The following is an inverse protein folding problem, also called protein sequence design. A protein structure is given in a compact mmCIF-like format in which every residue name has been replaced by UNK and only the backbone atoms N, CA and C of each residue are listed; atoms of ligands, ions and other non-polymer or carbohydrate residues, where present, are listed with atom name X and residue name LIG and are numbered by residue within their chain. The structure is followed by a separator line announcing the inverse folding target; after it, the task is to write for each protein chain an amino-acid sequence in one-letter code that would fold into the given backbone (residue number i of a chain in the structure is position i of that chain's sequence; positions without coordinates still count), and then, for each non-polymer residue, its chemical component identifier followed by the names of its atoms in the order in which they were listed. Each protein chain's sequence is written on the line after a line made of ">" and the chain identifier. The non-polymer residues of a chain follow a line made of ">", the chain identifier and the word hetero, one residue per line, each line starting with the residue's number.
data_IF_586675479283
#
_entry.id   IF_586675479283
#
_cell.length_a   1.000
_cell.length_b   1.000
_cell.length_c   1.000
_cell.angle_alpha   90.00
_cell.angle_beta   90.00
_cell.angle_gamma   90.00
#
_symmetry.space_group_name_H-M   'P 1'
#
loop_
_entity.id
_entity.type
_entity.pdbx_description
1 polymer ?
#
# COMPACT_ATOMS: atom_id res chain seq x y z
N UNK A 1 18.29 -2.74 -14.15
CA UNK A 1 17.63 -1.76 -14.99
C UNK A 1 17.68 -0.43 -13.96
N UNK A 2 18.16 0.80 -14.23
CA UNK A 2 18.01 1.66 -13.39
C UNK A 2 16.38 2.02 -13.43
N UNK A 3 15.65 2.79 -11.94
CA UNK A 3 14.63 2.70 -11.56
C UNK A 3 13.74 3.99 -12.48
N UNK A 4 14.65 4.85 -13.13
CA UNK A 4 14.22 5.68 -13.72
C UNK A 4 13.60 5.55 -14.95
N UNK A 5 14.14 4.65 -15.77
CA UNK A 5 13.64 4.32 -17.08
C UNK A 5 12.47 3.67 -16.44
N UNK A 6 12.06 2.96 -16.00
CA UNK A 6 10.44 2.21 -15.80
C UNK A 6 9.60 3.41 -15.36
N UNK A 7 9.94 4.10 -14.83
CA UNK A 7 9.12 5.24 -14.14
C UNK A 7 8.64 6.19 -15.45
N UNK A 8 9.82 6.55 -16.87
CA UNK A 8 9.63 7.01 -17.83
C UNK A 8 8.34 6.38 -19.24
N UNK A 9 8.83 4.99 -18.81
CA UNK A 9 7.75 3.96 -19.06
C UNK A 9 6.17 4.12 -18.54
N UNK A 10 6.09 3.99 -17.75
CA UNK A 10 4.75 4.26 -17.03
C UNK A 10 3.86 5.93 -17.77
N UNK A 11 4.83 7.09 -17.29
CA UNK A 11 4.66 8.27 -17.42
C UNK A 11 4.13 7.92 -19.01
N UNK A 12 5.02 7.42 -19.92
CA UNK A 12 4.70 7.43 -21.51
C UNK A 12 3.55 6.89 -21.83
N UNK A 13 3.08 5.42 -20.98
CA UNK A 13 2.28 5.08 -20.78
C UNK A 13 0.62 5.85 -20.69
N UNK A 14 1.01 6.43 -19.74
CA UNK A 14 -0.18 7.34 -18.65
C UNK A 14 -0.48 8.24 -19.63
N UNK A 15 0.10 8.67 -20.75
CA UNK A 15 0.22 9.94 -21.81
C UNK A 15 -0.49 9.44 -22.73
N UNK A 16 0.02 8.21 -23.31
CA UNK A 16 -0.07 7.89 -24.81
C UNK A 16 -1.39 6.58 -24.84
N UNK A 17 -1.71 5.89 -24.06
CA UNK A 17 -2.10 5.27 -23.76
C UNK A 17 -3.79 5.04 -24.25
N UNK A 18 -4.90 4.08 -24.29
CA UNK A 18 -5.94 3.70 -25.21
C UNK A 18 -6.65 5.21 -23.98
N UNK A 19 -7.56 6.24 -24.23
CA UNK A 19 -8.21 7.19 -23.84
C UNK A 19 -9.43 5.92 -23.28
N UNK A 20 -10.22 6.11 -22.10
CA UNK A 20 -10.98 5.49 -21.95
C UNK A 20 -12.02 6.48 -20.78
N UNK A 21 -13.41 6.54 -20.50
CA UNK A 21 -14.29 6.81 -19.66
C UNK A 21 -13.73 6.08 -18.09
N UNK A 22 -14.14 7.05 -17.22
CA UNK A 22 -14.07 5.96 -15.61
C UNK A 22 -14.69 4.57 -15.68
N UNK A 23 -16.01 5.43 -15.78
CA UNK A 23 -17.22 4.23 -15.64
C UNK A 23 -17.02 3.59 -16.55
N UNK A 24 -16.57 3.78 -18.17
CA UNK A 24 -16.58 1.90 -18.72
C UNK A 24 -15.55 1.27 -18.61
N UNK A 25 -14.53 1.84 -17.84
CA UNK A 25 -13.69 1.37 -16.95
C UNK A 25 -13.93 0.26 -16.05
N UNK A 26 -14.81 0.73 -14.66
CA UNK A 26 -15.18 0.45 -13.86
C UNK A 26 -16.26 -0.90 -14.83
N UNK A 27 -17.24 -0.54 -15.70
CA UNK A 27 -18.02 -1.39 -16.93
C UNK A 27 -16.93 -2.87 -16.79
N UNK A 28 -15.85 -2.69 -17.50
CA UNK A 28 -14.66 -3.15 -18.08
C UNK A 28 -14.35 -4.11 -16.46
N UNK A 29 -14.13 -3.32 -15.36
CA UNK A 29 -13.65 -4.53 -14.68
C UNK A 29 -14.76 -5.84 -14.47
N UNK A 30 -15.48 -5.12 -14.22
CA UNK A 30 -17.09 -5.64 -13.99
C UNK A 30 -17.50 -6.74 -14.26
N UNK A 31 -17.02 -6.98 -15.84
CA UNK A 31 -17.39 -7.74 -17.11
C UNK A 31 -16.37 -8.43 -16.82
N UNK A 32 -14.74 -8.04 -17.26
CA UNK A 32 -13.54 -9.15 -17.09
C UNK A 32 -13.84 -9.65 -15.73
N UNK A 33 -14.42 -9.44 -14.98
CA UNK A 33 -13.99 -10.23 -13.51
C UNK A 33 -14.86 -11.60 -13.77
N UNK A 34 -16.33 -11.02 -14.01
CA UNK A 34 -17.05 -12.16 -14.53
C UNK A 34 -16.70 -13.48 -15.30
N UNK A 35 -15.80 -13.05 -16.69
CA UNK A 35 -15.26 -13.46 -17.51
C UNK A 35 -14.21 -14.54 -17.23
N UNK A 36 -13.31 -14.18 -16.55
CA UNK A 36 -12.14 -14.88 -15.27
C UNK A 36 -12.44 -15.89 -14.87
N UNK A 37 -13.49 -15.65 -13.72
CA UNK A 37 -14.22 -16.39 -13.01
C UNK A 37 -14.50 -17.14 -13.61
N UNK A 38 -15.68 -17.49 -14.41
CA UNK A 38 -16.27 -18.59 -15.51
C UNK A 38 -15.16 -19.25 -16.25
N UNK A 39 -13.69 -18.20 -16.98
CA UNK A 39 -13.22 -18.99 -17.84
C UNK A 39 -12.65 -20.11 -16.55
N UNK A 40 -11.81 -19.87 -15.68
CA UNK A 40 -10.96 -20.65 -14.92
C UNK A 40 -11.70 -21.09 -13.47
N UNK A 41 -12.91 -21.12 -13.57
CA UNK A 41 -13.99 -22.17 -12.77
C UNK A 41 -13.82 -21.89 -11.27
N UNK A 42 -13.14 -20.65 -10.92
CA UNK A 42 -12.89 -20.45 -9.69
C UNK A 42 -14.16 -19.85 -8.77
N UNK A 43 -14.39 -20.68 -7.59
CA UNK A 43 -15.48 -20.80 -6.51
C UNK A 43 -14.24 -20.43 -5.55
N UNK A 44 -14.99 -19.76 -4.80
CA UNK A 44 -14.68 -19.19 -3.25
C UNK A 44 -15.41 -19.93 -2.19
N UNK A 45 -15.07 -20.94 -1.54
CA UNK A 45 -16.09 -21.24 -0.51
C UNK A 45 -16.09 -20.22 0.59
N UNK A 46 -17.10 -19.74 1.08
CA UNK A 46 -17.49 -19.24 2.54
C UNK A 46 -16.46 -19.99 3.77
N UNK A 47 -16.77 -20.98 4.00
CA UNK A 47 -16.31 -21.62 5.01
C UNK A 47 -14.83 -22.03 5.09
N UNK A 48 -14.27 -21.63 4.04
CA UNK A 48 -12.85 -21.81 4.08
C UNK A 48 -12.30 -20.57 3.96
N UNK A 49 -11.76 -20.16 5.16
CA UNK A 49 -11.37 -18.77 5.44
C UNK A 49 -9.50 -18.78 4.61
N UNK A 50 -9.33 -20.19 4.66
CA UNK A 50 -7.96 -20.18 4.29
C UNK A 50 -7.79 -21.11 2.73
N UNK A 51 -7.38 -20.96 1.78
CA UNK A 51 -6.81 -21.55 0.82
C UNK A 51 -5.96 -22.66 0.77
N UNK A 52 -6.95 -24.01 0.60
CA UNK A 52 -5.61 -24.90 1.34
C UNK A 52 -5.41 -25.91 -0.03
N UNK A 53 -6.00 -25.69 -1.45
CA UNK A 53 -5.53 -26.63 -2.58
C UNK A 53 -5.25 -25.54 -3.46
N UNK A 54 -3.96 -26.13 -3.43
CA UNK A 54 -3.10 -25.16 -4.30
C UNK A 54 -3.53 -25.57 -5.85
N UNK A 55 -3.88 -26.23 -6.48
CA UNK A 55 -4.33 -26.15 -7.81
C UNK A 55 -5.24 -25.02 -7.92
N UNK A 56 -6.58 -24.93 -7.13
CA UNK A 56 -7.25 -23.70 -6.96
C UNK A 56 -6.26 -22.52 -6.95
N UNK A 57 -5.42 -22.70 -5.97
CA UNK A 57 -4.30 -21.09 -6.21
C UNK A 57 -3.46 -20.77 -7.24
N UNK A 58 -3.16 -22.02 -7.79
CA UNK A 58 -2.73 -21.94 -9.06
C UNK A 58 -3.52 -21.03 -10.29
N UNK A 59 -4.48 -21.84 -10.65
CA UNK A 59 -5.57 -20.87 -11.17
C UNK A 59 -5.65 -19.67 -10.61
N UNK A 60 -6.16 -19.05 -9.54
CA UNK A 60 -6.50 -18.06 -9.22
C UNK A 60 -5.02 -16.77 -9.50
N UNK A 61 -3.85 -17.57 -9.76
CA UNK A 61 -2.78 -16.71 -10.22
C UNK A 61 -2.72 -16.56 -11.36
N UNK A 62 -2.95 -17.53 -12.50
CA UNK A 62 -2.96 -17.20 -13.52
C UNK A 62 -4.03 -16.65 -14.16
N UNK A 63 -5.51 -16.76 -13.59
CA UNK A 63 -6.79 -15.97 -13.33
C UNK A 63 -6.19 -14.17 -13.23
N UNK A 64 -5.69 -13.66 -11.84
CA UNK A 64 -5.52 -12.64 -11.85
C UNK A 64 -4.21 -12.07 -13.02
N UNK A 65 -3.36 -12.89 -13.23
CA UNK A 65 -2.24 -12.60 -14.95
C UNK A 65 -3.30 -11.93 -15.91
N UNK A 66 -3.67 -12.93 -16.36
CA UNK A 66 -4.81 -12.70 -17.37
C UNK A 66 -5.83 -11.19 -17.01
N UNK A 67 -5.78 -11.73 -16.27
CA UNK A 67 -7.15 -9.97 -15.68
C UNK A 67 -6.23 -8.78 -15.90
N UNK A 68 -5.17 -9.06 -15.29
CA UNK A 68 -4.05 -7.46 -15.13
C UNK A 68 -3.74 -7.55 -16.55
N UNK A 69 -3.44 -8.22 -17.22
CA UNK A 69 -3.01 -7.84 -18.79
C UNK A 69 -4.07 -7.62 -19.64
N UNK A 70 -5.32 -7.77 -19.40
CA UNK A 70 -6.32 -7.23 -20.36
C UNK A 70 -6.97 -6.00 -19.94
N UNK A 71 -6.92 -6.14 -18.33
CA UNK A 71 -7.68 -4.39 -17.71
C UNK A 71 -6.53 -3.45 -17.48
N UNK A 72 -4.73 -3.57 -17.18
CA UNK A 72 -3.95 -2.60 -17.24
C UNK A 72 -4.34 -1.77 -15.80
N UNK A 73 -3.95 -1.03 -16.20
CA UNK A 73 -3.84 0.46 -15.03
C UNK A 73 -4.99 1.52 -15.30
N UNK A 74 -5.98 1.90 -14.55
CA UNK A 74 -6.80 2.85 -15.39
C UNK A 74 -5.69 4.63 -14.73
N UNK A 75 -5.09 5.69 -15.16
CA UNK A 75 -4.93 6.65 -14.86
C UNK A 75 -5.99 8.10 -14.94
N UNK A 76 -6.56 8.14 -13.85
CA UNK A 76 -7.59 8.92 -13.33
C UNK A 76 -7.31 10.41 -13.88
N UNK A 77 -5.73 10.79 -13.90
CA UNK A 77 -5.08 12.06 -14.57
C UNK A 77 -5.57 12.21 -15.92
N UNK A 78 -5.56 11.37 -16.83
CA UNK A 78 -4.85 11.53 -18.09
C UNK A 78 -6.35 10.76 -18.80
N UNK A 79 -7.32 10.21 -17.91
CA UNK A 79 -8.54 9.58 -18.58
C UNK A 79 -8.03 8.05 -19.59
N UNK A 80 -6.82 7.44 -19.16
CA UNK A 80 -5.99 6.37 -20.14
C UNK A 80 -5.84 5.76 -19.43
N UNK A 81 -5.62 4.62 -20.27
CA UNK A 81 -5.56 2.92 -19.66
C UNK A 81 -3.86 2.75 -20.20
N UNK A 82 -2.94 1.82 -18.96
CA UNK A 82 -1.81 1.28 -19.37
C UNK A 82 -1.79 0.31 -19.20
N UNK A 83 -1.48 -0.49 -20.54
CA UNK A 83 -1.77 -1.86 -20.94
C UNK A 83 -0.38 -2.25 -20.70
N UNK A 84 0.15 -3.46 -20.06
CA UNK A 84 1.09 -4.61 -19.93
C UNK A 84 1.30 -5.81 -20.55
N UNK A 85 2.31 -6.06 -21.13
CA UNK A 85 2.25 -7.37 -21.67
C UNK A 85 2.62 -8.36 -20.64
N UNK A 86 1.48 -9.57 -20.58
CA UNK A 86 1.99 -10.90 -19.45
C UNK A 86 3.46 -10.93 -19.51
N UNK A 87 4.50 -10.83 -20.23
CA UNK A 87 6.10 -11.07 -20.05
C UNK A 87 6.26 -9.71 -19.13
N UNK A 88 5.97 -8.37 -19.57
CA UNK A 88 6.12 -7.92 -18.51
C UNK A 88 6.11 -7.56 -17.18
N UNK A 89 4.71 -8.25 -16.57
CA UNK A 89 4.36 -8.71 -15.30
C UNK A 89 5.03 -10.00 -14.47
N UNK A 90 4.92 -11.09 -15.32
CA UNK A 90 5.90 -11.64 -14.66
C UNK A 90 7.40 -11.46 -14.77
N UNK A 91 8.20 -10.38 -15.46
CA UNK A 91 9.27 -10.02 -15.46
C UNK A 91 9.60 -9.17 -13.94
N UNK A 92 8.74 -7.93 -14.08
CA UNK A 92 8.76 -7.33 -13.03
C UNK A 92 8.69 -8.45 -11.38
N UNK A 93 7.62 -9.14 -11.34
CA UNK A 93 7.79 -10.17 -10.21
C UNK A 93 8.96 -10.75 -9.86
N UNK A 94 9.64 -11.27 -10.99
CA UNK A 94 10.77 -11.49 -10.21
C UNK A 94 12.27 -10.46 -9.58
N UNK A 95 11.85 -9.42 -9.71
CA UNK A 95 12.50 -8.23 -9.23
C UNK A 95 12.11 -8.28 -7.69
N UNK A 96 10.63 -8.78 -7.42
CA UNK A 96 10.67 -8.45 -5.88
C UNK A 96 11.96 -8.95 -4.60
N UNK A 97 11.37 -7.95 -3.30
CA UNK A 97 12.11 -8.65 -2.68
C UNK A 97 11.78 -9.18 -1.61
N UNK A 98 12.54 -10.27 -1.26
CA UNK A 98 12.36 -11.30 -0.44
C UNK A 98 12.26 -10.63 1.39
N UNK A 99 12.94 -9.93 1.49
CA UNK A 99 12.96 -9.21 3.04
C UNK A 99 13.47 -7.60 2.56
N UNK A 100 12.80 -6.75 3.91
CA UNK A 100 13.30 -5.32 4.07
C UNK A 100 13.20 -5.06 5.13
N UNK A 101 14.03 -4.19 5.69
CA UNK A 101 14.64 -3.89 6.94
C UNK A 101 14.29 -2.33 7.31
N UNK A 102 13.26 -2.24 8.33
CA UNK A 102 12.69 -0.58 8.57
C UNK A 102 13.16 -0.15 9.97
N UNK A 103 13.31 1.37 9.62
CA UNK A 103 13.64 1.87 11.31
C UNK A 103 15.00 1.79 11.42
N UNK A 104 15.46 2.05 12.65
CA UNK A 104 16.95 2.11 12.79
C UNK A 104 17.26 1.66 14.42
N UNK A 105 18.81 1.44 14.26
CA UNK A 105 19.05 1.27 15.96
C UNK A 105 18.61 -0.17 16.07
N UNK A 106 18.16 0.32 17.83
CA UNK A 106 17.85 -1.34 18.30
C UNK A 106 16.07 -1.55 18.08
N UNK A 107 15.83 -0.48 17.36
CA UNK A 107 14.17 -0.74 16.67
C UNK A 107 14.19 -0.96 15.27
N UNK A 108 15.09 -1.56 14.46
CA UNK A 108 14.93 -1.83 13.84
C UNK A 108 14.35 -3.05 13.07
N UNK A 109 12.96 -3.12 12.36
CA UNK A 109 12.12 -4.45 12.51
C UNK A 109 12.82 -5.16 11.05
N UNK A 110 12.70 -6.21 10.73
CA UNK A 110 13.19 -6.98 9.21
C UNK A 110 12.08 -7.51 9.01
N UNK A 111 11.29 -7.11 7.74
CA UNK A 111 9.84 -8.05 7.45
C UNK A 111 10.79 -8.72 6.36
N UNK A 112 10.61 -9.83 6.47
CA UNK A 112 10.68 -11.09 5.78
C UNK A 112 9.68 -11.83 5.03
N UNK A 113 9.29 -12.33 3.63
CA UNK A 113 8.77 -13.20 3.22
C UNK A 113 8.02 -14.57 3.98
N UNK A 114 6.98 -14.61 3.76
CA UNK A 114 6.52 -15.82 4.29
C UNK A 114 5.54 -16.62 4.00
N UNK A 115 5.72 -18.32 3.88
CA UNK A 115 4.69 -19.12 3.37
C UNK A 115 3.30 -19.20 4.53
N UNK A 116 2.32 -19.93 3.93
CA UNK A 116 1.41 -20.53 4.36
C UNK A 116 2.22 -21.68 5.24
N UNK A 117 1.63 -21.94 6.51
CA UNK A 117 2.25 -22.33 7.50
C UNK A 117 3.69 -21.87 7.96
N UNK A 118 4.35 -20.98 7.75
CA UNK A 118 5.39 -20.66 7.99
C UNK A 118 5.50 -20.20 9.95
N UNK A 119 6.42 -20.85 10.79
CA UNK A 119 6.19 -20.53 12.44
C UNK A 119 7.25 -19.40 12.34
N UNK A 120 7.58 -18.59 11.41
CA UNK A 120 7.74 -17.28 11.72
C UNK A 120 6.75 -15.88 11.97
N UNK A 121 6.97 -15.72 12.94
CA UNK A 121 5.49 -14.57 13.32
C UNK A 121 5.65 -13.56 12.52
N UNK A 122 4.50 -13.28 12.38
CA UNK A 122 4.29 -11.96 11.60
C UNK A 122 4.76 -10.72 12.26
N UNK A 123 5.16 -9.57 11.15
CA UNK A 123 5.84 -8.47 12.17
C UNK A 123 4.23 -7.67 12.64
N UNK A 124 4.20 -6.86 13.32
CA UNK A 124 2.78 -6.43 14.10
C UNK A 124 3.01 -4.79 13.93
N UNK A 125 1.91 -4.42 12.54
CA UNK A 125 2.01 -2.96 12.16
C UNK A 125 0.79 -2.59 13.08
N UNK A 126 0.68 -1.91 13.92
CA UNK A 126 -0.07 -1.13 14.69
C UNK A 126 -0.06 0.34 14.39
N UNK A 127 -1.37 0.77 14.73
CA UNK A 127 -1.62 2.61 15.25
C UNK A 127 -2.85 3.01 14.71
N UNK A 128 -3.02 4.16 14.73
CA UNK A 128 -4.60 4.69 14.48
C UNK A 128 -4.80 4.64 12.44
N UNK A 129 -3.85 3.84 11.84
CA UNK A 129 -3.85 3.64 10.54
C UNK A 129 -5.09 4.83 9.76
N UNK A 130 -4.35 5.99 9.93
CA UNK A 130 -5.10 6.91 9.21
C UNK A 130 -6.61 7.46 9.74
N UNK A 131 -6.79 7.25 11.06
CA UNK A 131 -7.80 7.96 11.86
C UNK A 131 -7.84 9.63 11.70
N UNK A 132 -8.53 10.38 11.79
CA UNK A 132 -8.29 11.45 11.88
C UNK A 132 -8.06 12.06 13.62
N UNK A 133 -7.13 12.70 14.08
CA UNK A 133 -6.54 12.82 15.37
C UNK A 133 -6.74 14.56 15.59
N UNK A 134 -6.72 14.73 17.06
CA UNK A 134 -6.70 16.53 17.37
C UNK A 134 -5.59 16.60 17.74
N UNK A 135 -4.94 17.27 17.19
CA UNK A 135 -3.46 17.65 16.89
C UNK A 135 -2.88 17.44 18.14
N UNK A 136 -3.80 17.88 19.75
CA UNK A 136 -3.41 17.67 21.27
C UNK A 136 -3.31 16.60 21.61
N UNK A 137 -4.14 15.63 21.18
CA UNK A 137 -3.77 14.04 21.65
C UNK A 137 -3.02 13.14 20.49
N UNK A 138 -2.35 13.96 19.28
CA UNK A 138 -1.48 12.71 18.43
C UNK A 138 -0.37 12.42 19.17
N UNK A 139 0.21 12.77 19.78
CA UNK A 139 1.61 12.78 20.30
C UNK A 139 1.40 11.24 21.25
N UNK A 140 0.13 11.89 22.15
CA UNK A 140 -0.01 10.68 22.83
C UNK A 140 -0.57 9.47 22.50
N UNK A 141 -1.25 9.92 21.60
CA UNK A 141 -2.05 8.83 21.13
C UNK A 141 -1.03 7.97 20.11
N UNK A 142 0.42 8.13 19.55
CA UNK A 142 1.04 7.85 19.05
C UNK A 142 1.95 6.98 20.11
N UNK A 143 2.52 7.51 20.92
CA UNK A 143 2.98 7.10 22.08
C UNK A 143 2.46 6.08 22.79
N UNK A 144 1.23 5.90 22.75
CA UNK A 144 0.43 4.83 23.69
C UNK A 144 0.31 3.31 22.51
N UNK A 145 0.90 3.30 21.21
CA UNK A 145 1.03 2.51 20.86
C UNK A 145 2.15 2.00 20.40
N UNK A 146 3.50 3.16 20.37
CA UNK A 146 4.77 2.63 20.53
C UNK A 146 5.23 1.86 21.67
N UNK A 147 5.17 2.38 22.83
CA UNK A 147 5.44 1.93 23.88
C UNK A 147 5.22 0.23 24.23
N UNK A 148 3.99 -0.30 23.31
CA UNK A 148 3.89 -1.78 23.25
C UNK A 148 4.81 -2.33 22.60
N UNK A 149 5.59 -3.32 23.77
CA UNK A 149 6.42 -4.39 23.00
C UNK A 149 6.16 -5.14 22.03
N UNK A 150 5.06 -5.51 22.29
CA UNK A 150 4.38 -6.44 20.93
C UNK A 150 4.49 -5.82 19.66
N UNK A 151 4.42 -4.46 19.03
CA UNK A 151 3.97 -3.75 18.14
C UNK A 151 5.52 -3.72 17.82
N UNK A 152 5.58 -3.70 16.45
CA UNK A 152 7.11 -4.14 15.67
C UNK A 152 7.42 -2.46 14.94
N UNK A 153 6.08 -1.96 14.29
CA UNK A 153 6.16 -0.41 13.22
C UNK A 153 5.19 -0.24 13.95
N UNK A 154 4.93 1.19 13.65
CA UNK A 154 3.68 2.44 13.87
C UNK A 154 3.13 2.39 12.14
N UNK A 155 1.79 2.67 12.16
CA UNK A 155 1.37 3.32 11.08
C UNK A 155 0.51 4.73 11.88
N UNK A 156 0.56 5.34 11.20
CA UNK A 156 0.38 7.17 11.78
C UNK A 156 -1.18 7.49 11.56
N UNK A 157 -1.13 8.39 12.25
CA UNK A 157 -2.37 8.68 12.35
C UNK A 157 -2.63 10.23 11.27
N UNK A 158 -4.03 10.46 11.13
CA UNK A 158 -4.12 11.71 10.03
C UNK A 158 -4.23 13.11 11.28
N UNK A 159 -3.99 14.35 11.21
CA UNK A 159 -3.93 15.32 11.83
C UNK A 159 -5.54 16.14 11.30
N UNK A 160 -6.38 15.90 12.10
CA UNK A 160 -7.91 17.24 11.62
C UNK A 160 -7.01 18.64 11.77
N UNK A 161 -6.38 18.91 12.65
CA UNK A 161 -6.35 20.20 12.22
C UNK A 161 -4.58 20.88 12.72
N UNK A 162 -3.69 21.87 11.82
CA UNK A 162 -2.55 21.89 12.62
C UNK A 162 -2.22 23.30 12.66
N UNK A 163 -1.74 23.28 13.45
CA UNK A 163 -1.52 24.87 14.64
C UNK A 163 -2.68 25.68 14.43
N UNK A 164 -3.84 24.80 14.93
CA UNK A 164 -5.53 24.96 14.86
C UNK A 164 -6.26 25.68 13.74
N UNK A 165 -5.76 25.36 12.59
CA UNK A 165 -5.96 25.52 11.45
C UNK A 165 -6.67 24.59 10.45
N UNK A 166 -7.58 24.78 10.09
CA UNK A 166 -7.77 23.81 8.44
C UNK A 166 -6.96 23.36 7.59
N UNK A 167 -6.07 22.51 7.77
CA UNK A 167 -5.81 22.45 6.49
C UNK A 167 -6.67 21.98 4.95
N UNK A 168 -5.84 22.88 3.69
CA UNK A 168 -6.45 22.39 2.39
C UNK A 168 -5.72 21.37 1.81
N UNK A 169 -6.74 21.20 0.80
CA UNK A 169 -5.68 20.17 -0.11
C UNK A 169 -5.25 20.97 -1.34
N UNK A 170 -4.06 20.05 -1.59
CA UNK A 170 -3.64 20.96 -3.26
C UNK A 170 -2.71 22.49 -2.80
N UNK A 171 -2.42 22.28 -1.69
CA UNK A 171 -2.00 23.66 -1.36
C UNK A 171 -0.37 23.48 -0.12
N UNK A 172 0.56 24.07 0.18
CA UNK A 172 1.13 24.11 0.89
C UNK A 172 1.07 23.77 2.37
N UNK A 173 0.01 23.88 2.80
CA UNK A 173 -0.65 22.94 4.45
C UNK A 173 -0.10 21.40 3.73
N UNK A 174 -0.55 20.94 2.93
CA UNK A 174 0.32 19.70 2.57
C UNK A 174 1.14 19.19 3.27
N UNK A 175 2.25 19.97 2.99
CA UNK A 175 3.78 20.22 3.36
C UNK A 175 3.88 20.18 4.97
N UNK A 176 3.03 21.11 5.30
CA UNK A 176 3.44 21.16 6.75
C UNK A 176 2.55 20.16 7.48
N UNK A 177 1.41 19.76 7.03
CA UNK A 177 0.58 18.88 8.13
C UNK A 177 1.38 17.59 8.10
N UNK A 178 2.23 17.09 6.61
CA UNK A 178 2.69 15.89 7.07
C UNK A 178 4.29 16.09 7.73
N UNK A 179 4.79 17.03 7.44
CA UNK A 179 5.76 17.24 8.80
C UNK A 179 5.57 17.45 10.30
N UNK A 180 4.67 17.94 10.39
CA UNK A 180 3.85 18.02 11.54
C UNK A 180 3.91 16.42 12.33
N UNK A 181 2.93 15.65 11.58
CA UNK A 181 2.61 14.23 11.95
C UNK A 181 4.00 13.68 12.15
N UNK A 182 5.01 13.57 11.37
CA UNK A 182 6.44 13.40 11.71
C UNK A 182 6.68 13.61 12.53
N UNK A 183 6.95 15.08 13.06
CA UNK A 183 7.56 15.52 14.21
C UNK A 183 7.34 15.18 15.53
N UNK A 184 5.27 15.18 15.57
CA UNK A 184 4.63 14.67 16.62
C UNK A 184 5.06 13.06 16.95
N UNK A 185 5.24 12.43 16.06
CA UNK A 185 5.01 10.74 15.64
C UNK A 185 6.77 10.92 16.26
N UNK A 186 7.90 11.18 15.99
CA UNK A 186 9.15 11.15 16.76
C UNK A 186 9.26 11.42 17.58
N UNK A 187 8.50 12.46 17.91
CA UNK A 187 8.91 13.01 19.23
C UNK A 187 7.88 11.95 20.73
N UNK A 188 7.00 11.44 20.13
CA UNK A 188 6.28 10.18 20.68
C UNK A 188 7.37 8.92 20.72
N UNK A 189 8.33 8.57 19.79
CA UNK A 189 9.04 7.60 19.59
C UNK A 189 10.19 7.58 20.81
N UNK A 190 10.47 9.42 20.42
CA UNK A 190 12.00 9.51 21.69
C UNK A 190 11.02 9.21 23.45
N UNK A 191 10.00 9.71 23.78
CA UNK A 191 9.32 9.45 24.99
C UNK A 191 9.36 8.33 25.16
N UNK A 192 8.63 7.55 24.25
CA UNK A 192 8.17 5.50 24.20
C UNK A 192 10.08 5.28 24.25
N UNK A 193 11.29 5.83 24.32
CA UNK A 193 12.43 5.05 24.44
C UNK A 193 12.94 4.09 23.47
N UNK A 194 11.70 4.48 21.93
CA UNK A 194 12.24 3.56 20.67
C UNK A 194 12.08 4.34 19.45
N UNK A 195 13.03 5.64 19.58
CA UNK A 195 13.65 6.89 18.98
C UNK A 195 14.06 6.29 17.23
N UNK A 196 14.10 4.94 17.07
CA UNK A 196 14.49 4.41 15.96
C UNK A 196 13.42 3.27 15.52
N UNK A 197 12.10 3.47 15.77
CA UNK A 197 11.23 2.65 15.36
C UNK A 197 10.57 3.91 14.03
N UNK A 198 10.21 2.51 12.86
CA UNK A 198 9.48 2.91 11.93
C UNK A 198 8.20 3.29 11.46
N UNK A 199 7.70 4.32 10.82
CA UNK A 199 6.20 5.10 10.87
C UNK A 199 5.81 4.72 9.64
N UNK A 200 5.19 3.80 9.03
CA UNK A 200 4.11 3.70 7.90
C UNK A 200 3.07 4.79 7.72
N UNK A 201 3.18 4.78 6.84
CA UNK A 201 2.41 6.40 5.75
C UNK A 201 2.70 7.67 6.61
N UNK A 202 3.66 8.70 5.91
CA UNK A 202 3.14 9.74 6.08
C UNK A 202 2.42 9.86 4.60
N UNK A 203 0.80 10.10 4.73
CA UNK A 203 0.27 10.42 3.48
C UNK A 203 0.59 12.06 2.98
N UNK A 204 0.78 12.07 1.80
CA UNK A 204 0.38 13.00 1.06
C UNK A 204 0.30 12.81 -0.66
N UNK A 205 -1.06 12.90 -1.46
CA UNK A 205 -0.95 13.07 -2.85
C UNK A 205 -0.44 14.55 -2.85
N UNK A 206 1.52 14.69 -2.81
CA UNK A 206 1.67 16.05 -3.49
C UNK A 206 1.73 15.63 -5.21
N UNK A 207 0.81 16.51 -5.63
CA UNK A 207 0.68 16.71 -6.93
C UNK A 207 1.71 17.57 -7.34
#
# INVERSE_FOLDING_TARGET
>A
MKSNVRLLDVLDRAEEGPIMDEKEFDKLVSKTTREILKKYELKYNNEDAILMDDNLADRFFKAGLEMAEILGIYCTSTHRRMLFAKEEILEALKWTLNQVTVGSGLDATTIVKRRPEDTIISKNVRGPFGTPIPEKLYSEVMESYIKEPIIDTVVGGNLELVHGRQPKTSSPWEVLLAWREIELSKAAAQRAGRPGNWFWCCRKRCY
#
